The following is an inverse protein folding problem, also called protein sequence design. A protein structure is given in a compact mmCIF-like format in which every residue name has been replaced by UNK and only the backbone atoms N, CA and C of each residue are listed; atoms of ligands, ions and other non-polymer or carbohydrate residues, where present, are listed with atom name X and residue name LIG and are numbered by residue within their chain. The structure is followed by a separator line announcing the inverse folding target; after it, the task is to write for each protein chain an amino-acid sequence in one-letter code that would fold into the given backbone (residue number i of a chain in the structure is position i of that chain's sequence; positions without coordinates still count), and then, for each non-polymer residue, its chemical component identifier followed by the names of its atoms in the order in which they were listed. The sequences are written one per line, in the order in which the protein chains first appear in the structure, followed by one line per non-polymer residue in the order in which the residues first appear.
data_IF_749303815715
#
_entry.id   IF_749303815715
#
_cell.length_a   1.000
_cell.length_b   1.000
_cell.length_c   1.000
_cell.angle_alpha   90.00
_cell.angle_beta   90.00
_cell.angle_gamma   90.00
#
_symmetry.space_group_name_H-M   'P 1'
#
loop_
_entity.id
_entity.type
_entity.pdbx_description
1 polymer ?
#
# COMPACT_ATOMS: atom_id res chain seq x y z
N UNK A 1 -32.68 19.65 78.62
CA UNK A 1 -33.00 19.82 77.01
C UNK A 1 -32.22 19.00 75.89
N UNK A 2 -32.26 18.03 74.77
CA UNK A 2 -31.36 18.05 74.11
C UNK A 2 -31.51 18.40 72.73
N UNK A 3 -30.26 18.22 72.26
CA UNK A 3 -29.95 19.67 70.95
C UNK A 3 -30.93 18.80 69.60
N UNK A 4 -31.66 19.16 69.06
CA UNK A 4 -32.36 18.68 67.86
C UNK A 4 -31.61 18.37 66.61
N UNK A 5 -31.57 17.29 66.24
CA UNK A 5 -30.60 16.66 65.19
C UNK A 5 -31.73 16.79 63.72
N UNK A 6 -31.44 18.06 63.00
CA UNK A 6 -31.98 18.40 62.24
C UNK A 6 -31.67 17.38 60.75
N UNK A 7 -30.23 16.60 60.44
CA UNK A 7 -29.91 15.33 59.79
C UNK A 7 -30.29 14.16 60.19
N UNK A 8 -31.20 13.61 61.40
CA UNK A 8 -31.33 12.35 61.97
C UNK A 8 -32.84 11.94 61.20
N UNK A 9 -33.48 12.78 60.13
CA UNK A 9 -34.93 12.86 59.57
C UNK A 9 -34.69 12.93 58.16
N UNK A 10 -34.78 12.09 57.26
CA UNK A 10 -34.85 12.17 56.00
C UNK A 10 -33.25 12.75 55.46
N UNK A 11 -32.09 13.09 55.90
CA UNK A 11 -31.07 13.70 55.81
C UNK A 11 -31.11 15.02 55.44
N UNK A 12 -31.47 15.59 56.62
CA UNK A 12 -32.26 16.53 56.40
C UNK A 12 -32.85 16.92 54.94
N UNK A 13 -33.71 16.64 54.50
CA UNK A 13 -33.94 17.31 53.31
C UNK A 13 -32.86 17.49 52.57
N UNK A 14 -31.59 17.09 52.79
CA UNK A 14 -30.35 16.76 51.26
C UNK A 14 -30.57 16.11 50.82
N UNK A 15 -29.76 16.52 49.33
CA UNK A 15 -29.91 15.34 48.30
C UNK A 15 -28.89 14.09 48.42
N UNK A 16 -29.57 12.67 48.13
CA UNK A 16 -28.97 11.81 48.17
C UNK A 16 -27.43 11.60 48.00
N UNK A 17 -27.24 12.56 47.10
CA UNK A 17 -25.74 12.45 47.45
C UNK A 17 -24.79 13.86 47.36
N UNK A 18 -25.47 14.04 48.93
CA UNK A 18 -25.32 15.13 49.62
C UNK A 18 -24.63 14.78 51.56
N UNK A 19 -24.03 15.19 51.76
CA UNK A 19 -23.78 15.16 53.18
C UNK A 19 -24.80 15.89 54.04
N UNK A 20 -25.57 15.81 55.08
CA UNK A 20 -25.75 16.53 55.91
C UNK A 20 -24.94 16.92 57.22
N UNK A 21 -24.57 17.99 57.14
CA UNK A 21 -23.69 18.64 58.67
C UNK A 21 -24.17 19.68 59.20
N UNK A 22 -24.53 19.04 61.01
CA UNK A 22 -25.55 20.40 62.02
C UNK A 22 -24.04 21.24 61.77
N UNK A 23 -24.66 22.34 62.25
CA UNK A 23 -24.21 23.85 62.36
C UNK A 23 -24.51 24.17 63.92
N UNK A 24 -26.10 24.44 64.32
CA UNK A 24 -26.53 24.81 65.24
C UNK A 24 -27.89 24.19 65.56
N UNK A 25 -28.16 24.27 66.75
CA UNK A 25 -29.41 22.68 67.22
C UNK A 25 -30.47 23.30 66.69
N UNK A 26 -31.49 22.28 66.06
CA UNK A 26 -31.99 22.26 65.13
C UNK A 26 -31.85 22.83 63.75
N UNK A 27 -30.79 22.96 63.53
CA UNK A 27 -30.12 23.76 61.72
C UNK A 27 -29.33 23.05 61.22
N UNK A 28 -28.92 22.49 59.81
CA UNK A 28 -27.98 22.16 58.87
C UNK A 28 -27.73 22.67 57.75
N UNK A 29 -26.47 22.68 57.31
CA UNK A 29 -25.91 23.03 55.87
C UNK A 29 -26.01 21.19 55.08
N UNK A 30 -26.37 21.52 53.53
CA UNK A 30 -26.15 19.96 53.17
C UNK A 30 -25.00 20.71 51.96
N UNK A 31 -24.34 19.64 51.90
CA UNK A 31 -22.68 19.53 50.96
C UNK A 31 -22.81 18.39 49.84
N UNK A 32 -22.41 18.89 48.84
CA UNK A 32 -22.87 18.27 47.93
C UNK A 32 -21.69 17.01 47.71
N UNK A 33 -21.72 15.68 47.69
CA UNK A 33 -20.78 14.86 48.09
C UNK A 33 -19.33 15.13 46.70
N UNK A 34 -18.20 14.63 47.18
CA UNK A 34 -16.87 14.64 46.54
C UNK A 34 -17.53 14.11 44.60
N UNK A 35 -17.21 14.98 43.94
CA UNK A 35 -17.52 14.76 42.14
C UNK A 35 -18.65 15.73 42.07
N UNK A 36 -19.54 15.78 42.77
CA UNK A 36 -21.18 16.53 42.56
C UNK A 36 -20.95 18.01 42.73
N UNK A 37 -21.65 19.09 41.79
CA UNK A 37 -21.87 20.52 42.57
C UNK A 37 -23.43 20.71 42.34
N UNK A 38 -23.53 21.92 43.29
CA UNK A 38 -24.62 22.29 43.14
C UNK A 38 -25.43 22.92 44.72
N UNK A 39 -26.12 23.16 45.21
CA UNK A 39 -26.89 23.47 46.48
C UNK A 39 -26.38 22.45 47.61
N UNK A 40 -26.25 21.38 47.47
CA UNK A 40 -26.61 20.43 48.28
C UNK A 40 -28.45 20.09 48.24
N UNK A 41 -29.17 20.47 48.43
CA UNK A 41 -30.58 20.19 48.24
C UNK A 41 -30.77 19.24 46.62
N UNK A 42 -29.91 20.06 45.84
CA UNK A 42 -29.65 19.53 44.35
C UNK A 42 -28.33 19.43 43.66
N UNK A 43 -28.00 18.14 43.43
CA UNK A 43 -26.71 17.63 43.20
C UNK A 43 -26.23 17.17 42.16
N UNK A 44 -25.54 17.76 40.94
CA UNK A 44 -25.30 17.34 40.15
C UNK A 44 -23.84 16.46 39.30
N UNK A 45 -24.32 16.00 38.91
CA UNK A 45 -22.40 14.99 38.66
C UNK A 45 -21.67 16.14 37.82
N UNK A 46 -20.27 16.66 38.25
CA UNK A 46 -19.44 17.18 37.45
C UNK A 46 -18.74 16.22 36.28
N UNK A 47 -19.33 17.09 35.36
CA UNK A 47 -18.55 16.57 33.84
C UNK A 47 -17.00 16.95 33.85
N UNK A 48 -16.16 16.20 34.04
CA UNK A 48 -15.20 17.07 34.09
C UNK A 48 -14.79 17.33 32.31
N UNK A 49 -15.06 16.41 31.52
CA UNK A 49 -14.95 16.62 29.92
C UNK A 49 -15.17 18.13 29.27
N UNK A 50 -16.23 19.12 29.89
CA UNK A 50 -16.68 20.34 30.29
C UNK A 50 -15.50 21.43 29.88
N UNK A 51 -14.89 20.83 30.92
CA UNK A 51 -13.48 22.03 31.04
C UNK A 51 -11.91 21.43 30.68
N UNK A 52 -11.65 22.56 29.84
CA UNK A 52 -10.03 21.40 29.16
C UNK A 52 -9.86 20.11 28.77
N UNK A 53 -11.27 19.59 28.09
CA UNK A 53 -11.30 18.47 27.55
C UNK A 53 -11.33 17.42 28.72
N UNK A 54 -11.35 17.47 29.94
CA UNK A 54 -11.12 16.51 30.94
C UNK A 54 -9.51 16.47 31.18
N UNK A 55 -8.59 17.57 30.32
CA UNK A 55 -7.06 17.16 30.56
C UNK A 55 -6.75 16.29 29.60
N UNK A 56 -7.76 15.78 28.98
CA UNK A 56 -7.38 15.19 27.58
C UNK A 56 -6.49 15.36 26.21
N UNK A 57 -5.72 14.56 25.98
CA UNK A 57 -4.86 15.05 24.62
C UNK A 57 -6.18 15.76 23.38
N UNK A 58 -5.88 16.65 22.54
CA UNK A 58 -6.14 17.36 21.81
C UNK A 58 -6.72 16.04 20.37
N UNK A 59 -5.97 15.07 20.48
CA UNK A 59 -6.44 13.88 19.34
C UNK A 59 -6.95 12.87 20.49
N UNK A 60 -7.47 13.37 21.41
CA UNK A 60 -8.52 11.80 22.23
C UNK A 60 -9.85 12.55 22.63
N UNK A 61 -10.68 11.70 22.61
CA UNK A 61 -12.04 11.79 23.39
C UNK A 61 -12.19 11.38 24.66
N UNK A 62 -12.43 12.42 25.04
CA UNK A 62 -12.97 12.44 26.52
C UNK A 62 -14.51 12.07 26.95
N UNK A 63 -14.62 10.62 27.53
CA UNK A 63 -15.95 10.41 27.90
C UNK A 63 -15.80 10.58 29.36
N UNK A 64 -16.93 10.83 30.08
CA UNK A 64 -17.41 10.89 31.73
C UNK A 64 -18.13 9.68 31.56
N UNK A 65 -17.62 9.11 32.94
CA UNK A 65 -17.58 7.71 33.19
C UNK A 65 -18.22 7.56 34.67
N UNK A 66 -18.21 9.06 35.46
CA UNK A 66 -19.13 8.83 36.59
C UNK A 66 -18.63 10.24 37.12
N UNK A 67 -18.95 10.60 38.23
CA UNK A 67 -19.10 11.89 39.07
C UNK A 67 -17.54 12.38 39.21
N UNK A 68 -17.36 13.75 38.18
CA UNK A 68 -15.79 14.10 38.04
C UNK A 68 -15.02 12.65 37.75
N UNK A 69 -15.53 11.97 36.95
CA UNK A 69 -14.44 10.87 36.62
C UNK A 69 -14.66 10.92 34.92
N UNK A 70 -13.72 10.84 34.37
CA UNK A 70 -13.57 10.69 32.72
C UNK A 70 -12.50 10.05 32.32
N UNK A 71 -12.47 9.09 31.12
CA UNK A 71 -11.67 8.71 30.44
C UNK A 71 -11.34 8.94 29.33
N UNK A 72 -9.99 8.96 29.14
CA UNK A 72 -9.56 9.32 27.38
C UNK A 72 -9.37 8.68 26.59
N UNK A 73 -9.88 8.27 24.94
CA UNK A 73 -9.36 7.15 24.51
C UNK A 73 -8.97 8.36 22.90
N UNK A 74 -7.82 8.15 22.44
CA UNK A 74 -7.41 8.60 21.42
C UNK A 74 -7.72 8.40 20.75
N UNK A 75 -8.08 9.23 19.37
CA UNK A 75 -8.49 9.64 18.52
C UNK A 75 -8.36 8.60 17.63
N UNK A 76 -9.23 7.82 16.64
CA UNK A 76 -8.26 7.11 15.34
C UNK A 76 -7.50 7.29 14.35
N UNK A 77 -6.44 6.55 14.21
CA UNK A 77 -4.84 6.65 13.96
C UNK A 77 -4.41 7.41 14.96
N UNK A 78 -4.33 7.74 16.08
CA UNK A 78 -3.65 7.95 16.85
C UNK A 78 -3.81 6.66 18.00
N UNK A 79 -2.13 6.68 18.91
CA UNK A 79 -2.00 5.88 19.90
C UNK A 79 -1.33 6.66 21.06
N UNK A 80 -1.76 5.96 22.51
CA UNK A 80 -0.97 6.57 23.35
C UNK A 80 -2.04 6.16 24.89
N UNK A 81 -2.02 7.29 25.33
CA UNK A 81 -2.83 6.85 26.69
C UNK A 81 -3.67 8.34 27.13
N UNK A 82 -4.26 8.57 25.89
CA UNK A 82 -5.29 9.52 25.69
C UNK A 82 -5.14 10.61 26.26
N UNK A 83 -4.08 11.19 27.25
CA UNK A 83 -3.71 12.07 27.72
C UNK A 83 -2.64 12.68 26.81
N UNK A 84 -1.81 11.73 26.36
CA UNK A 84 -0.60 12.29 25.24
C UNK A 84 -1.29 11.04 24.28
N UNK A 85 -1.65 11.44 22.80
CA UNK A 85 -1.73 10.84 21.29
C UNK A 85 -0.96 10.75 20.60
N UNK A 86 0.16 10.27 20.01
CA UNK A 86 1.18 10.10 18.98
C UNK A 86 0.28 9.42 17.56
N UNK A 87 0.83 10.37 16.57
CA UNK A 87 0.16 9.48 15.27
C UNK A 87 0.72 8.22 15.06
N UNK A 88 -0.31 7.54 14.45
CA UNK A 88 0.34 5.93 14.00
C UNK A 88 0.25 6.00 12.86
N UNK A 89 1.69 5.96 12.23
CA UNK A 89 2.22 5.96 11.06
C UNK A 89 2.05 4.82 10.44
N UNK A 90 1.11 4.48 9.20
CA UNK A 90 0.69 3.76 8.48
C UNK A 90 2.11 3.19 8.01
N UNK A 91 2.81 3.96 7.50
CA UNK A 91 4.00 3.27 6.69
C UNK A 91 5.71 2.86 7.67
N UNK A 92 5.01 2.95 8.82
CA UNK A 92 5.83 2.35 9.96
C UNK A 92 5.76 0.18 10.05
N UNK A 93 4.38 -0.16 9.40
CA UNK A 93 4.26 -1.40 8.97
C UNK A 93 4.19 -1.56 7.50
N UNK A 94 4.94 -2.55 8.11
CA UNK A 94 4.99 -3.27 6.15
C UNK A 94 5.30 -2.56 5.10
N UNK A 95 5.79 -1.31 5.04
CA UNK A 95 5.66 -0.23 4.26
C UNK A 95 4.65 0.37 4.12
N UNK A 96 3.32 0.42 4.84
CA UNK A 96 2.28 0.42 5.13
C UNK A 96 1.24 -0.45 4.01
N UNK A 97 2.26 -1.27 3.22
CA UNK A 97 1.73 -1.91 2.06
C UNK A 97 1.71 -1.80 0.61
N UNK A 98 2.59 -0.80 0.54
CA UNK A 98 2.86 -0.10 -0.57
C UNK A 98 4.51 -1.08 -1.47
N UNK A 99 4.43 -1.18 -2.52
CA UNK A 99 5.41 -2.24 -3.28
C UNK A 99 7.13 -2.04 -2.78
N UNK A 100 7.78 -2.96 -2.50
CA UNK A 100 8.85 -2.81 -1.74
C UNK A 100 9.90 -1.83 -3.17
N UNK A 101 9.44 -1.31 -4.00
CA UNK A 101 10.11 -0.14 -4.92
C UNK A 101 9.22 0.88 -4.69
N UNK A 102 8.42 0.95 -3.94
CA UNK A 102 7.53 2.50 -3.76
C UNK A 102 8.02 3.32 -2.29
N UNK A 103 7.80 4.48 -2.45
CA UNK A 103 8.57 5.07 -1.20
C UNK A 103 6.59 5.54 -0.86
N UNK A 104 6.54 5.32 0.80
CA UNK A 104 5.58 5.13 1.04
C UNK A 104 5.21 6.41 2.36
N UNK A 105 4.18 7.68 1.84
CA UNK A 105 4.19 9.02 2.16
C UNK A 105 3.01 8.69 3.43
N UNK A 106 2.99 8.95 4.65
CA UNK A 106 2.05 9.17 5.85
C UNK A 106 1.57 10.62 5.51
N UNK A 107 -0.16 10.88 4.92
CA UNK A 107 -0.67 11.89 4.93
C UNK A 107 -1.54 11.91 6.11
N UNK A 108 -1.74 12.89 6.68
CA UNK A 108 -2.60 13.17 8.24
C UNK A 108 -3.88 12.71 7.76
N UNK A 109 -4.57 11.79 8.78
CA UNK A 109 -5.78 11.24 8.82
C UNK A 109 -5.93 9.81 8.29
N UNK A 110 -4.57 8.97 8.73
CA UNK A 110 -5.52 7.39 8.23
C UNK A 110 -5.03 7.03 7.09
N UNK A 111 -4.30 7.81 6.34
CA UNK A 111 -4.19 7.70 4.59
C UNK A 111 -2.54 7.43 4.67
N UNK A 112 -2.45 7.10 3.47
CA UNK A 112 -0.77 7.01 2.90
C UNK A 112 -1.00 6.78 1.33
N UNK A 113 -0.33 7.52 0.82
CA UNK A 113 0.49 7.37 -0.63
C UNK A 113 1.65 6.65 -0.81
N UNK A 114 1.57 5.76 -1.93
CA UNK A 114 2.07 4.84 -2.28
C UNK A 114 2.80 5.78 -3.79
N UNK A 115 4.20 5.69 -3.85
CA UNK A 115 4.76 6.42 -5.10
C UNK A 115 6.12 5.67 -5.16
N UNK A 116 6.09 5.26 -6.78
CA UNK A 116 7.29 4.34 -7.28
C UNK A 116 8.30 5.07 -7.08
N UNK A 117 9.55 4.46 -6.67
CA UNK A 117 10.92 4.96 -6.26
C UNK A 117 11.42 5.63 -8.07
N UNK A 118 12.17 6.08 -7.91
CA UNK A 118 13.14 6.96 -9.29
C UNK A 118 13.17 5.78 -9.79
N UNK A 119 13.31 6.05 -11.41
CA UNK A 119 13.52 4.31 -12.23
C UNK A 119 12.36 3.42 -12.27
N UNK A 120 11.27 3.49 -11.50
CA UNK A 120 9.98 2.50 -11.40
C UNK A 120 8.88 3.32 -11.89
N UNK A 121 8.12 2.39 -12.50
CA UNK A 121 6.73 2.81 -12.75
C UNK A 121 5.46 1.69 -12.34
N UNK A 122 4.40 2.71 -12.17
CA UNK A 122 3.16 1.89 -11.24
C UNK A 122 2.30 2.49 -10.72
N UNK A 123 1.67 2.36 -10.13
CA UNK A 123 0.35 2.19 -8.67
C UNK A 123 1.17 2.61 -7.45
N UNK A 124 2.45 2.57 -7.26
CA UNK A 124 2.81 2.63 -6.49
C UNK A 124 2.45 1.41 -5.57
N UNK A 125 1.99 0.34 -5.85
CA UNK A 125 1.37 -0.84 -5.13
C UNK A 125 2.30 -1.81 -5.84
N UNK A 126 2.47 -1.70 -6.87
CA UNK A 126 2.55 -2.39 -8.40
C UNK A 126 3.52 -1.50 -9.07
N UNK A 127 4.97 -1.70 -8.52
CA UNK A 127 6.02 -0.62 -8.90
C UNK A 127 6.81 -1.59 -10.17
N UNK A 128 7.00 -1.17 -11.52
CA UNK A 128 8.20 -2.05 -12.40
C UNK A 128 9.08 -1.46 -12.81
N UNK A 129 10.25 -1.74 -12.62
CA UNK A 129 11.79 -1.95 -13.03
C UNK A 129 11.84 -1.70 -14.85
N UNK A 130 13.27 -1.49 -15.29
CA UNK A 130 13.45 -1.62 -16.48
C UNK A 130 13.27 -3.34 -17.02
N UNK A 131 13.49 -3.62 -18.33
CA UNK A 131 13.31 -4.72 -18.77
C UNK A 131 14.31 -5.68 -18.30
N UNK A 132 15.22 -5.49 -18.28
CA UNK A 132 16.07 -6.16 -17.03
C UNK A 132 15.97 -7.14 -16.05
N UNK A 133 15.44 -5.65 -15.35
CA UNK A 133 15.16 -6.50 -14.07
C UNK A 133 13.73 -7.12 -14.47
N UNK A 134 12.60 -6.59 -14.85
CA UNK A 134 11.44 -7.65 -14.96
C UNK A 134 11.59 -8.75 -15.72
N UNK A 135 12.78 -8.76 -16.61
CA UNK A 135 13.31 -10.53 -16.88
C UNK A 135 13.39 -11.64 -16.07
N UNK A 136 14.14 -10.57 -15.09
CA UNK A 136 15.17 -11.23 -13.90
C UNK A 136 13.91 -11.89 -13.28
N UNK A 137 12.73 -10.92 -12.80
CA UNK A 137 11.62 -10.99 -11.67
C UNK A 137 10.42 -12.62 -11.80
N UNK A 138 10.34 -12.84 -13.18
CA UNK A 138 9.72 -13.62 -13.75
C UNK A 138 10.44 -15.23 -14.05
N UNK A 139 9.87 -15.98 -13.39
CA UNK A 139 10.57 -17.13 -13.35
C UNK A 139 9.85 -17.45 -14.71
N UNK A 140 9.16 -17.05 -15.76
CA UNK A 140 8.85 -17.25 -17.06
C UNK A 140 9.72 -16.50 -18.20
N UNK A 141 10.47 -15.92 -17.94
CA UNK A 141 11.34 -14.86 -18.46
C UNK A 141 12.71 -14.81 -18.51
N UNK A 142 12.82 -15.29 -16.95
CA UNK A 142 14.64 -15.16 -16.47
C UNK A 142 15.46 -16.07 -17.25
N UNK A 143 15.08 -16.76 -17.81
CA UNK A 143 16.10 -17.57 -18.77
C UNK A 143 16.55 -16.95 -19.77
N UNK A 144 15.58 -16.42 -20.41
CA UNK A 144 16.10 -14.94 -21.46
C UNK A 144 16.85 -14.25 -20.71
N UNK A 145 17.21 -13.69 -19.56
CA UNK A 145 18.16 -12.77 -18.64
C UNK A 145 19.30 -12.97 -18.81
N UNK A 146 18.90 -14.71 -18.29
CA UNK A 146 20.65 -15.00 -18.25
C UNK A 146 21.24 -15.74 -19.21
N UNK A 147 21.04 -15.87 -20.81
CA UNK A 147 21.36 -15.24 -22.24
C UNK A 147 21.97 -14.98 -22.72
N UNK A 148 21.02 -13.26 -21.53
CA UNK A 148 21.52 -11.80 -22.24
C UNK A 148 22.88 -11.44 -21.64
N UNK A 149 22.60 -11.40 -20.25
CA UNK A 149 23.61 -11.85 -19.27
C UNK A 149 25.13 -12.14 -19.88
N UNK A 150 25.02 -13.71 -20.16
CA UNK A 150 26.49 -14.80 -20.39
C UNK A 150 27.01 -14.42 -21.63
N UNK A 151 26.07 -13.56 -22.84
CA UNK A 151 26.59 -13.35 -23.72
C UNK A 151 26.77 -11.49 -24.11
N UNK A 152 26.85 -10.79 -22.63
CA UNK A 152 27.28 -9.39 -22.49
C UNK A 152 26.51 -8.91 -23.37
N UNK A 153 24.93 -8.99 -23.59
CA UNK A 153 24.36 -8.18 -24.89
C UNK A 153 23.71 -7.33 -23.63
N UNK A 154 23.73 -5.50 -24.17
CA UNK A 154 23.53 -4.24 -23.47
C UNK A 154 22.30 -3.42 -24.33
N UNK A 155 21.91 -4.47 -25.20
CA UNK A 155 21.37 -3.44 -26.52
C UNK A 155 19.95 -3.13 -25.65
N UNK A 156 19.44 -3.54 -24.78
CA UNK A 156 18.39 -2.71 -23.90
C UNK A 156 18.30 -2.68 -22.69
N UNK A 157 19.69 -1.44 -22.46
CA UNK A 157 20.48 -1.22 -21.31
C UNK A 157 19.80 0.49 -21.61
N UNK A 158 19.61 0.58 -22.70
CA UNK A 158 19.39 2.26 -22.66
C UNK A 158 18.02 2.75 -22.21
N UNK A 159 17.36 4.04 -22.29
CA UNK A 159 16.51 4.69 -22.06
C UNK A 159 14.85 3.82 -23.02
N UNK A 160 15.65 3.36 -23.92
CA UNK A 160 13.98 2.74 -25.22
C UNK A 160 13.32 3.83 -25.69
N UNK A 161 12.43 3.29 -26.17
CA UNK A 161 12.05 2.28 -25.87
C UNK A 161 12.00 1.23 -26.57
N UNK A 162 11.48 0.29 -26.28
CA UNK A 162 11.60 -1.47 -26.29
C UNK A 162 10.13 -2.18 -26.69
N UNK A 163 10.42 -3.24 -27.62
CA UNK A 163 9.43 -3.93 -27.51
C UNK A 163 10.49 -5.77 -27.65
N UNK A 164 9.47 -6.49 -26.62
CA UNK A 164 10.38 -7.55 -26.61
C UNK A 164 9.75 -8.50 -26.39
N UNK A 165 9.82 -10.00 -27.59
CA UNK A 165 9.29 -10.85 -27.41
C UNK A 165 9.99 -12.16 -26.70
N UNK A 166 9.51 -12.64 -25.46
CA UNK A 166 10.42 -13.12 -24.62
C UNK A 166 9.68 -14.81 -24.70
N UNK A 167 10.62 -16.02 -25.34
CA UNK A 167 10.09 -17.29 -25.59
C UNK A 167 10.23 -17.64 -23.84
N UNK A 168 8.77 -18.12 -23.76
CA UNK A 168 9.00 -18.67 -21.84
C UNK A 168 9.43 -19.49 -21.53
N UNK A 169 10.26 -19.81 -20.81
CA UNK A 169 11.83 -20.09 -19.89
C UNK A 169 11.66 -21.93 -20.06
N UNK A 170 10.67 -22.45 -20.13
CA UNK A 170 10.66 -23.70 -20.36
C UNK A 170 10.87 -23.93 -21.67
N UNK A 171 10.69 -23.55 -22.68
CA UNK A 171 10.80 -23.60 -24.31
C UNK A 171 12.33 -23.03 -24.02
N UNK A 172 13.10 -22.62 -23.67
CA UNK A 172 14.53 -21.63 -23.68
C UNK A 172 15.57 -22.94 -23.34
N UNK A 173 14.93 -23.62 -22.07
CA UNK A 173 15.59 -24.77 -21.81
C UNK A 173 15.14 -26.53 -22.25
N UNK A 174 14.57 -26.55 -23.29
CA UNK A 174 13.78 -28.10 -23.68
C UNK A 174 14.24 -27.80 -25.36
N UNK A 175 14.28 -26.42 -25.64
CA UNK A 175 14.98 -26.75 -27.30
C UNK A 175 16.31 -27.12 -27.86
N UNK A 176 16.48 -28.29 -28.18
CA UNK A 176 17.80 -28.54 -28.49
C UNK A 176 18.28 -27.88 -29.52
N UNK A 177 18.16 -26.60 -29.90
CA UNK A 177 18.37 -26.11 -31.10
C UNK A 177 19.12 -24.66 -30.01
N UNK A 178 18.87 -24.62 -29.18
CA UNK A 178 19.66 -23.34 -28.13
C UNK A 178 21.04 -24.07 -27.80
N UNK A 179 21.58 -25.06 -27.77
CA UNK A 179 22.82 -25.74 -27.33
C UNK A 179 23.67 -25.70 -29.08
N UNK A 180 22.78 -25.82 -29.99
CA UNK A 180 23.73 -25.41 -30.93
C UNK A 180 24.03 -24.21 -31.51
N UNK A 181 23.18 -23.27 -31.08
CA UNK A 181 23.26 -21.82 -31.04
C UNK A 181 25.05 -21.36 -30.23
N UNK A 182 24.85 -21.97 -28.80
CA UNK A 182 25.95 -21.07 -28.26
C UNK A 182 26.76 -22.36 -28.71
N UNK A 183 27.01 -23.15 -29.18
CA UNK A 183 28.10 -24.14 -29.81
C UNK A 183 28.67 -23.26 -31.13
N UNK A 184 27.78 -23.04 -31.68
CA UNK A 184 28.16 -21.99 -33.18
C UNK A 184 28.33 -20.62 -32.72
N UNK A 185 28.24 -20.15 -31.61
CA UNK A 185 28.26 -18.62 -31.67
C UNK A 185 27.24 -18.06 -32.33
N UNK A 186 25.83 -18.13 -32.16
CA UNK A 186 25.19 -17.44 -33.16
C UNK A 186 23.81 -16.79 -32.11
N UNK A 187 23.77 -17.68 -31.35
CA UNK A 187 23.15 -16.88 -29.76
C UNK A 187 22.43 -15.71 -29.80
N UNK A 188 23.47 -14.84 -29.80
CA UNK A 188 23.55 -13.51 -29.77
C UNK A 188 22.63 -13.11 -31.02
N UNK A 189 22.63 -13.29 -32.05
CA UNK A 189 21.63 -12.92 -33.13
C UNK A 189 20.00 -13.35 -32.80
N UNK A 190 19.87 -15.15 -32.80
CA UNK A 190 19.00 -14.98 -32.06
C UNK A 190 18.14 -14.12 -31.03
N UNK A 191 19.07 -13.53 -30.08
CA UNK A 191 18.32 -12.87 -28.91
C UNK A 191 18.03 -11.47 -29.59
N UNK A 192 18.51 -10.66 -30.66
CA UNK A 192 18.42 -9.98 -31.23
C UNK A 192 17.33 -10.09 -32.09
N UNK A 193 16.73 -11.26 -32.65
CA UNK A 193 16.07 -11.43 -33.30
C UNK A 193 14.42 -11.01 -32.84
N UNK A 194 14.52 -11.27 -31.49
CA UNK A 194 13.08 -11.49 -30.36
C UNK A 194 13.02 -9.89 -29.53
N UNK A 195 13.83 -9.14 -30.07
CA UNK A 195 14.13 -7.16 -29.76
C UNK A 195 13.48 -6.75 -30.34
N UNK A 196 13.28 -5.49 -30.42
CA UNK A 196 12.64 -4.53 -31.64
C UNK A 196 13.27 -3.21 -30.55
N UNK A 197 13.65 -2.21 -31.24
CA UNK A 197 14.15 -0.57 -30.70
C UNK A 197 13.12 0.40 -31.43
N UNK A 198 13.05 1.52 -30.70
CA UNK A 198 12.90 2.55 -31.35
C UNK A 198 10.96 2.71 -31.16
N UNK A 199 10.51 1.62 -30.28
CA UNK A 199 9.13 1.76 -30.31
C UNK A 199 8.46 1.03 -29.54
N UNK A 200 7.74 0.98 -28.43
CA UNK A 200 6.81 -0.06 -27.25
C UNK A 200 5.70 -0.06 -27.74
N UNK A 201 5.36 -1.34 -28.14
CA UNK A 201 3.75 -1.82 -29.25
C UNK A 201 3.12 -2.98 -27.85
N UNK A 202 2.05 -1.95 -27.50
CA UNK A 202 1.05 -3.49 -26.85
C UNK A 202 0.42 -4.18 -28.18
N UNK A 203 -0.21 -4.85 -27.32
CA UNK A 203 -1.00 -6.03 -27.73
C UNK A 203 -1.86 -5.17 -29.00
N UNK A 204 -2.62 -4.44 -28.76
CA UNK A 204 -3.42 -3.55 -29.44
C UNK A 204 -2.30 -2.80 -30.75
N UNK A 205 -1.74 -2.38 -30.49
CA UNK A 205 -0.97 -2.15 -31.84
C UNK A 205 -0.25 -2.78 -32.48
N UNK A 206 0.45 -4.18 -32.03
CA UNK A 206 0.43 -5.13 -32.97
C UNK A 206 -0.33 -5.99 -33.91
N UNK A 207 -1.78 -5.49 -33.84
CA UNK A 207 -2.78 -6.17 -34.38
C UNK A 207 -3.21 -4.97 -35.68
N UNK A 208 -2.53 -3.93 -35.69
CA UNK A 208 -2.46 -3.39 -36.59
C UNK A 208 -1.55 -3.13 -37.68
N UNK A 209 0.00 -3.90 -37.43
CA UNK A 209 0.90 -3.89 -38.17
C UNK A 209 1.08 -5.34 -38.61
N UNK A 210 1.84 -5.43 -39.61
CA UNK A 210 1.88 -6.75 -40.41
C UNK A 210 3.41 -6.93 -40.71
N UNK A 211 4.44 -6.28 -40.36
CA UNK A 211 5.69 -6.59 -39.94
C UNK A 211 6.23 -5.38 -39.04
N UNK A 212 7.54 -5.75 -38.58
CA UNK A 212 7.90 -5.07 -37.73
C UNK A 212 10.06 -5.67 -37.81
N UNK A 213 10.53 -4.50 -37.62
CA UNK A 213 12.12 -4.32 -37.83
C UNK A 213 12.65 -5.05 -36.56
N UNK A 214 13.14 -6.34 -36.44
CA UNK A 214 14.22 -6.22 -34.99
C UNK A 214 15.36 -5.70 -35.26
N UNK A 215 16.02 -6.32 -33.82
CA UNK A 215 17.11 -5.51 -33.52
C UNK A 215 18.61 -6.33 -34.19
N UNK A 216 18.18 -7.86 -34.78
CA UNK A 216 18.48 -8.33 -35.53
C UNK A 216 18.50 -7.79 -37.28
N UNK A 217 17.89 -7.16 -37.66
CA UNK A 217 17.78 -6.39 -38.87
C UNK A 217 16.44 -6.81 -39.67
N UNK A 218 16.52 -8.51 -39.39
CA UNK A 218 14.91 -9.28 -40.24
C UNK A 218 13.61 -8.69 -39.70
N UNK A 219 13.23 -8.52 -40.52
CA UNK A 219 11.06 -8.43 -39.86
C UNK A 219 11.28 -9.77 -39.56
N UNK A 220 10.12 -9.42 -38.43
CA UNK A 220 8.74 -10.50 -37.49
C UNK A 220 7.53 -10.35 -38.25
N UNK A 221 6.83 -11.04 -39.01
CA UNK A 221 6.04 -10.89 -40.13
C UNK A 221 4.71 -11.70 -38.56
N UNK A 222 3.60 -10.34 -38.98
CA UNK A 222 2.86 -10.57 -37.67
C UNK A 222 0.97 -10.57 -38.53
N UNK A 223 1.00 -11.69 -38.06
CA UNK A 223 -0.47 -12.12 -38.52
C UNK A 223 -1.50 -11.98 -37.21
N UNK A 224 -2.86 -11.38 -37.68
CA UNK A 224 -3.69 -11.40 -36.38
C UNK A 224 -5.31 -12.26 -37.41
N UNK A 225 -5.77 -13.34 -36.73
CA UNK A 225 -7.11 -14.03 -36.46
C UNK A 225 -7.75 -14.57 -35.73
N UNK A 226 -9.05 -13.71 -35.26
CA UNK A 226 -10.05 -14.01 -34.69
C UNK A 226 -9.64 -14.29 -32.96
N UNK A 227 -9.00 -13.58 -32.70
CA UNK A 227 -8.52 -13.35 -31.69
C UNK A 227 -7.09 -13.84 -31.07
N UNK A 228 -6.61 -14.28 -31.99
CA UNK A 228 -4.82 -14.93 -31.52
C UNK A 228 -4.09 -14.13 -32.72
N UNK A 229 -2.88 -13.82 -31.92
CA UNK A 229 -1.74 -12.86 -32.57
C UNK A 229 -0.74 -13.89 -32.84
N UNK A 230 -0.17 -13.93 -33.96
CA UNK A 230 0.77 -14.88 -34.77
C UNK A 230 2.12 -14.44 -35.40
N UNK A 231 3.27 -14.73 -34.42
CA UNK A 231 4.47 -14.25 -34.92
C UNK A 231 4.90 -15.24 -35.98
N UNK A 232 5.54 -15.08 -37.03
CA UNK A 232 6.43 -15.80 -37.76
C UNK A 232 5.46 -16.91 -38.13
N UNK A 233 4.28 -16.27 -38.36
CA UNK A 233 3.29 -17.69 -38.61
C UNK A 233 3.12 -19.03 -37.57
N UNK A 234 3.94 -19.31 -36.84
CA UNK A 234 4.17 -20.56 -35.49
C UNK A 234 4.07 -19.83 -34.30
N UNK A 235 4.66 -18.48 -33.89
CA UNK A 235 4.37 -18.16 -32.37
C UNK A 235 3.70 -17.41 -31.74
N UNK A 236 2.77 -17.73 -30.66
CA UNK A 236 2.33 -16.85 -30.45
C UNK A 236 2.65 -16.29 -28.99
N UNK A 237 1.47 -15.11 -29.11
CA UNK A 237 1.84 -14.29 -27.60
C UNK A 237 0.51 -14.89 -26.80
N UNK A 238 1.48 -15.42 -25.33
CA UNK A 238 0.94 -16.16 -24.03
C UNK A 238 0.50 -15.06 -23.23
N UNK A 239 1.53 -14.30 -23.08
CA UNK A 239 1.38 -13.75 -22.26
C UNK A 239 1.90 -11.96 -22.78
N UNK A 240 0.75 -11.04 -22.68
CA UNK A 240 0.90 -9.48 -23.29
C UNK A 240 1.15 -8.75 -22.01
N UNK A 241 1.70 -7.44 -22.80
CA UNK A 241 1.47 -6.11 -21.87
C UNK A 241 2.25 -6.12 -20.72
N UNK A 242 3.37 -6.62 -20.35
CA UNK A 242 4.48 -6.33 -19.24
C UNK A 242 5.05 -5.31 -19.53
N UNK A 243 4.52 -4.17 -19.10
CA UNK A 243 5.26 -2.91 -19.32
C UNK A 243 6.60 -2.73 -18.11
N UNK A 244 7.10 -1.95 -18.91
CA UNK A 244 8.36 -2.06 -18.00
C UNK A 244 8.98 -0.52 -18.21
N UNK A 245 10.00 0.35 -17.48
CA UNK A 245 10.36 1.45 -17.33
C UNK A 245 10.45 2.14 -19.28
N UNK A 246 11.48 0.82 -19.51
CA UNK A 246 12.20 1.36 -21.34
C UNK A 246 11.32 0.64 -21.77
N UNK A 247 10.08 0.06 -22.13
CA UNK A 247 9.77 -1.07 -23.02
C UNK A 247 8.78 -1.79 -22.71
N UNK A 248 8.25 -2.38 -23.47
CA UNK A 248 7.10 -3.83 -23.07
C UNK A 248 7.50 -5.30 -23.32
N UNK A 249 6.88 -5.93 -22.60
CA UNK A 249 7.35 -7.49 -22.91
C UNK A 249 6.19 -8.36 -22.63
N UNK A 250 6.44 -9.15 -24.06
CA UNK A 250 5.76 -10.28 -24.56
C UNK A 250 6.00 -11.47 -24.27
N UNK A 251 5.07 -12.39 -23.80
CA UNK A 251 5.85 -13.51 -23.47
C UNK A 251 4.89 -14.54 -24.41
N UNK A 252 6.63 -14.96 -25.05
CA UNK A 252 5.73 -16.06 -26.61
C UNK A 252 5.92 -17.58 -26.09
N UNK A 253 5.45 -18.96 -26.86
CA UNK A 253 5.71 -20.21 -26.50
C UNK A 253 6.17 -20.77 -27.82
N UNK A 254 6.56 -20.06 -28.61
CA UNK A 254 8.16 -20.38 -29.22
C UNK A 254 9.61 -19.53 -29.27
N UNK A 255 10.07 -20.15 -30.12
CA UNK A 255 11.99 -19.21 -30.19
C UNK A 255 11.55 -19.27 -32.21
N UNK A 256 11.28 -17.52 -31.56
CA UNK A 256 11.66 -17.08 -33.33
C UNK A 256 13.35 -17.09 -33.77
N UNK A 257 13.10 -17.45 -35.02
CA UNK A 257 14.44 -17.07 -35.80
C UNK A 257 14.13 -16.65 -37.56
N UNK A 258 15.55 -15.88 -37.15
CA UNK A 258 15.58 -14.94 -38.51
C UNK A 258 15.32 -16.11 -39.27
#
# INVERSE_FOLDING_TARGET
CSAIDACKISNGGCSAKAECRRTTPGNRVCVCNAGYTGDGIVCIEINPCLESNGGCDRNAECTQIGPNQAVCNCLKGYSGDGKTCSYISLCSQNNGGCSEFAICNDTELTERTCTCKPNYIGDGFKCRGNIFQELLRDTNTSRFYFHLEALSIRDLAGPGPFTLFVPRTDILNSDPRVKDWIVKGVMAQVLRYHMVGCTSLLYSDLTEITNITSLHGDPIHISHSQNSLVLNNNAEIIFRDAVATNGVIHVINQILVP
#
